data_IF_439780555596
#
_entry.id   IF_439780555596
#
_cell.length_a   1.000
_cell.length_b   1.000
_cell.length_c   1.000
_cell.angle_alpha   90.00
_cell.angle_beta   90.00
_cell.angle_gamma   90.00
#
_symmetry.space_group_name_H-M   'P 1'
#
loop_
_entity.id
_entity.type
_entity.pdbx_description
1 polymer ?
#
# COMPACT_ATOMS: atom_id res chain seq x y z
N UNK A 1 17.25 3.49 2.09
CA UNK A 1 18.12 3.72 0.86
C UNK A 1 20.08 4.47 0.95
N UNK A 2 19.98 5.33 1.78
CA UNK A 2 21.08 5.56 2.02
C UNK A 2 22.97 4.25 2.32
N UNK A 3 22.17 3.24 2.68
CA UNK A 3 23.29 2.19 2.63
C UNK A 3 22.56 0.81 1.52
N UNK A 4 22.32 1.37 0.33
CA UNK A 4 22.27 0.50 -0.69
C UNK A 4 23.93 0.05 -1.21
N UNK A 5 23.46 -1.09 -2.08
CA UNK A 5 24.89 -1.37 -2.78
C UNK A 5 24.95 -1.61 -3.96
N UNK A 6 23.82 -2.42 -4.23
CA UNK A 6 23.44 -2.95 -5.68
C UNK A 6 22.33 -2.58 -5.95
N UNK A 7 21.22 -2.26 -5.10
CA UNK A 7 19.76 -1.64 -6.07
C UNK A 7 18.91 -1.32 -4.97
N UNK A 8 18.37 -0.33 -5.71
CA UNK A 8 17.09 0.65 -5.05
C UNK A 8 15.45 0.40 -5.85
N UNK A 9 14.72 -0.57 -5.73
CA UNK A 9 13.23 -0.43 -6.71
C UNK A 9 12.38 0.51 -5.86
N UNK A 10 11.76 1.29 -6.30
CA UNK A 10 10.86 2.14 -5.79
C UNK A 10 9.50 2.09 -6.62
N UNK A 11 8.34 1.81 -6.04
CA UNK A 11 7.16 1.47 -6.44
C UNK A 11 5.70 2.58 -6.01
N UNK A 12 5.33 3.62 -6.29
CA UNK A 12 4.42 4.31 -5.65
C UNK A 12 2.96 4.71 -6.47
N UNK A 13 2.19 4.25 -5.76
CA UNK A 13 0.91 4.90 -6.53
C UNK A 13 0.96 6.56 -7.12
N UNK A 14 1.35 7.14 -5.40
CA UNK A 14 0.90 8.58 -5.43
C UNK A 14 2.31 9.20 -5.28
N UNK A 15 3.34 10.01 -5.57
CA UNK A 15 4.58 10.60 -5.48
C UNK A 15 3.81 12.17 -5.79
N UNK A 16 3.69 13.37 -4.55
CA UNK A 16 3.64 14.44 -4.44
C UNK A 16 5.20 15.49 -4.77
N UNK A 17 4.73 15.97 -5.73
CA UNK A 17 6.28 17.42 -5.96
C UNK A 17 6.18 18.22 -5.00
N UNK A 18 6.63 17.54 -3.54
CA UNK A 18 6.78 18.51 -2.76
C UNK A 18 8.40 17.93 -1.72
N UNK A 19 8.58 18.49 -0.64
CA UNK A 19 9.70 18.46 -0.04
C UNK A 19 10.13 17.15 0.34
N UNK A 20 9.35 15.87 0.84
CA UNK A 20 9.46 14.61 0.99
C UNK A 20 9.85 13.81 -0.36
N UNK A 21 9.47 14.24 -1.36
CA UNK A 21 10.13 13.67 -2.59
C UNK A 21 11.59 13.85 -2.94
N UNK A 22 11.12 15.55 -2.50
CA UNK A 22 12.61 15.93 -2.86
C UNK A 22 13.82 15.50 -2.24
N UNK A 23 13.64 15.46 -0.74
CA UNK A 23 14.61 14.38 0.34
C UNK A 23 14.50 12.98 -0.36
N UNK A 24 14.03 12.33 -0.56
CA UNK A 24 13.98 11.07 -1.69
C UNK A 24 14.88 10.18 -2.51
N UNK A 25 14.23 11.60 -3.24
CA UNK A 25 14.70 12.07 -4.91
C UNK A 25 16.72 12.44 -4.93
N UNK A 26 16.86 12.94 -3.95
CA UNK A 26 18.39 13.44 -3.77
C UNK A 26 19.15 11.79 -3.40
N UNK A 27 18.42 11.38 -2.64
CA UNK A 27 19.04 9.79 -1.86
C UNK A 27 19.56 9.14 -3.53
N UNK A 28 18.03 8.82 -4.04
CA UNK A 28 18.14 8.81 -5.25
C UNK A 28 19.20 9.00 -6.26
N UNK A 29 19.44 10.39 -6.78
CA UNK A 29 20.18 10.52 -7.11
C UNK A 29 21.67 10.16 -6.90
N UNK A 30 22.14 10.33 -5.63
CA UNK A 30 23.37 10.42 -5.01
C UNK A 30 23.77 8.25 -5.11
N UNK A 31 22.99 7.86 -4.98
CA UNK A 31 22.93 6.38 -4.90
C UNK A 31 23.23 6.40 -6.40
N UNK A 32 22.50 6.50 -7.43
CA UNK A 32 22.63 6.20 -8.73
C UNK A 32 24.07 6.61 -9.38
N UNK A 33 24.84 7.76 -8.69
CA UNK A 33 25.92 8.68 -8.83
C UNK A 33 27.22 7.53 -8.04
N UNK A 34 26.82 6.82 -7.52
CA UNK A 34 27.78 5.84 -6.34
C UNK A 34 27.52 4.38 -7.36
N UNK A 35 26.73 4.40 -8.30
CA UNK A 35 26.74 3.29 -9.27
C UNK A 35 25.61 1.83 -8.94
N UNK A 36 24.65 2.31 -7.87
CA UNK A 36 23.94 1.52 -7.47
C UNK A 36 22.78 1.74 -8.72
N UNK A 37 21.65 0.57 -8.69
CA UNK A 37 21.16 0.75 -9.60
C UNK A 37 19.79 0.56 -9.44
N UNK A 38 18.97 2.05 -9.34
CA UNK A 38 17.78 2.23 -9.05
C UNK A 38 16.83 2.27 -10.04
N UNK A 39 15.48 1.88 -9.74
CA UNK A 39 14.47 2.10 -10.38
C UNK A 39 12.93 2.49 -9.73
N UNK A 40 12.59 3.40 -10.28
CA UNK A 40 11.22 4.63 -9.57
C UNK A 40 9.95 4.25 -10.56
N UNK A 41 9.18 2.90 -10.22
CA UNK A 41 7.81 2.77 -11.17
C UNK A 41 6.82 3.84 -10.07
N UNK A 42 6.03 4.45 -11.03
CA UNK A 42 4.59 5.21 -10.95
C UNK A 42 3.66 4.97 -11.75
N UNK A 43 2.57 5.03 -10.93
CA UNK A 43 1.07 5.44 -11.24
C UNK A 43 0.67 6.60 -12.51
N UNK A 44 0.11 6.45 -13.18
CA UNK A 44 0.09 8.06 -14.21
C UNK A 44 -1.34 8.78 -13.24
N UNK A 45 -2.15 8.50 -13.05
CA UNK A 45 -3.38 8.70 -12.50
C UNK A 45 -2.98 9.43 -10.74
N UNK A 46 -2.05 8.94 -10.12
CA UNK A 46 -1.72 9.34 -8.85
C UNK A 46 -0.63 10.19 -8.65
N UNK A 47 0.08 10.23 -9.70
CA UNK A 47 1.57 11.39 -9.46
C UNK A 47 0.92 12.44 -10.50
N UNK A 48 -0.04 12.87 -10.72
CA UNK A 48 -0.47 14.31 -11.81
C UNK A 48 0.36 15.24 -11.50
N UNK A 49 0.95 15.57 -10.20
CA UNK A 49 1.38 16.72 -9.50
C UNK A 49 3.35 16.66 -10.21
N UNK A 50 3.65 15.60 -10.25
CA UNK A 50 4.78 15.19 -11.14
C UNK A 50 5.02 15.59 -12.78
N UNK A 51 5.61 16.38 -12.92
CA UNK A 51 5.41 16.71 -14.39
C UNK A 51 6.93 15.86 -15.54
N UNK A 52 6.56 15.71 -17.11
CA UNK A 52 7.28 14.77 -17.50
C UNK A 52 8.75 15.40 -17.27
N UNK A 53 8.99 16.56 -16.93
CA UNK A 53 10.16 17.10 -16.90
C UNK A 53 11.16 16.82 -15.64
N UNK A 54 10.34 16.38 -14.51
CA UNK A 54 10.83 16.08 -13.30
C UNK A 54 11.21 14.00 -13.32
N UNK A 55 10.44 13.60 -14.34
CA UNK A 55 10.84 12.58 -14.48
C UNK A 55 11.71 12.46 -15.24
N UNK A 56 12.21 13.18 -16.38
CA UNK A 56 13.34 13.41 -17.43
C UNK A 56 14.63 13.86 -16.84
N UNK A 57 14.17 14.63 -16.10
CA UNK A 57 16.04 15.20 -15.03
C UNK A 57 16.13 13.74 -14.11
N UNK A 58 15.20 13.00 -13.66
CA UNK A 58 15.50 11.45 -12.86
C UNK A 58 16.66 10.80 -14.09
N UNK A 59 15.56 10.77 -15.39
CA UNK A 59 16.44 10.02 -16.07
C UNK A 59 17.48 10.30 -16.84
N UNK A 60 18.30 11.46 -16.57
CA UNK A 60 19.35 12.31 -17.12
C UNK A 60 20.43 11.80 -15.91
N UNK A 61 19.79 11.57 -14.91
CA UNK A 61 20.90 11.06 -13.20
C UNK A 61 21.19 9.60 -13.24
N UNK A 62 20.76 9.20 -14.22
CA UNK A 62 21.26 7.64 -14.31
C UNK A 62 19.69 6.66 -14.07
N UNK A 63 18.71 6.80 -13.59
CA UNK A 63 17.68 6.65 -12.88
C UNK A 63 17.05 6.00 -14.08
N UNK A 64 16.38 4.56 -13.84
CA UNK A 64 15.49 3.80 -14.37
C UNK A 64 13.78 4.20 -14.02
N UNK A 65 13.04 4.85 -14.56
CA UNK A 65 11.67 5.29 -14.57
C UNK A 65 10.72 4.88 -15.66
N UNK A 66 9.61 4.04 -14.98
CA UNK A 66 8.61 3.52 -16.01
C UNK A 66 7.13 4.46 -15.54
N UNK A 67 6.52 3.96 -16.48
CA UNK A 67 5.11 4.91 -15.79
C UNK A 67 4.08 3.74 -16.06
N UNK A 68 3.84 3.25 -14.97
CA UNK A 68 2.16 2.42 -14.98
C UNK A 68 0.75 3.09 -15.06
N UNK A 69 0.40 2.33 -16.95
CA UNK A 69 -0.55 2.76 -17.17
C UNK A 69 -0.62 4.60 -17.75
N UNK A 70 0.36 4.62 -18.77
CA UNK A 70 0.05 5.99 -18.94
C UNK A 70 -1.04 6.39 -19.56
N UNK A 71 -1.15 7.84 -19.29
CA UNK A 71 -2.24 8.54 -19.74
C UNK A 71 -2.67 8.57 -21.40
N UNK A 72 -2.99 7.84 -21.92
CA UNK A 72 -2.83 8.54 -23.68
C UNK A 72 -4.36 9.09 -24.11
N UNK A 73 -4.14 10.59 -24.27
CA UNK A 73 -4.99 11.61 -24.55
C UNK A 73 -6.11 10.34 -25.93
N UNK A 74 -7.53 10.32 -25.51
CA UNK A 74 -7.99 10.11 -26.82
C UNK A 74 -9.00 8.66 -26.41
N UNK A 75 -8.33 7.72 -26.10
CA UNK A 75 -8.90 6.35 -25.82
C UNK A 75 -9.64 6.10 -24.77
N UNK A 76 -11.13 5.97 -24.74
CA UNK A 76 -12.32 6.08 -23.88
C UNK A 76 -11.76 4.78 -22.95
N UNK A 77 -11.20 5.12 -21.90
CA UNK A 77 -10.47 4.19 -21.34
C UNK A 77 -11.85 3.13 -20.66
N UNK A 78 -11.71 2.04 -20.78
CA UNK A 78 -13.02 0.91 -19.87
C UNK A 78 -11.63 0.88 -18.79
N UNK A 79 -10.56 0.74 -18.65
CA UNK A 79 -10.19 0.32 -18.08
C UNK A 79 -9.34 1.62 -16.67
N UNK A 80 -10.18 2.50 -16.17
CA UNK A 80 -9.81 3.71 -15.67
C UNK A 80 -9.32 3.02 -14.29
N UNK A 81 -9.95 2.16 -13.83
CA UNK A 81 -10.22 1.61 -12.44
C UNK A 81 -8.70 0.26 -12.13
N UNK A 82 -8.16 0.19 -13.64
CA UNK A 82 -6.91 -0.69 -13.41
C UNK A 82 -5.84 -0.24 -13.21
N UNK A 83 -5.99 0.45 -11.59
CA UNK A 83 -4.55 1.14 -10.99
C UNK A 83 -3.30 0.23 -10.43
N UNK A 84 -2.13 0.53 -9.87
CA UNK A 84 -0.99 -0.02 -9.54
C UNK A 84 -1.07 0.90 -7.84
N UNK A 85 -2.07 0.43 -7.46
CA UNK A 85 -2.15 0.57 -5.94
C UNK A 85 -0.85 0.78 -4.63
N UNK A 86 0.12 -0.16 -5.31
CA UNK A 86 1.15 -0.88 -4.56
C UNK A 86 2.11 0.21 -4.09
N UNK A 87 2.47 -0.16 -3.03
CA UNK A 87 3.53 1.24 -2.18
C UNK A 87 4.56 0.08 -1.98
N UNK A 88 5.65 -0.26 -2.76
CA UNK A 88 6.52 -0.68 -2.19
C UNK A 88 8.37 -0.21 -2.66
N UNK A 89 9.36 -0.76 -1.40
CA UNK A 89 10.56 -0.17 -1.85
C UNK A 89 11.36 -1.95 -1.92
N UNK A 90 12.10 -1.75 -2.18
CA UNK A 90 13.41 -2.94 -2.07
C UNK A 90 14.64 -2.56 -2.15
N UNK A 91 15.66 -2.60 -1.11
CA UNK A 91 16.73 -2.24 -1.34
C UNK A 91 17.28 -3.27 -1.17
N UNK A 92 18.66 -3.98 -1.92
CA UNK A 92 19.80 -5.11 -2.19
C UNK A 92 18.76 -6.15 -1.90
N UNK A 93 17.53 -6.85 -2.62
CA UNK A 93 16.75 -7.95 -1.80
C UNK A 93 17.13 -7.88 -0.18
N UNK A 94 17.67 -7.28 0.73
CA UNK A 94 17.95 -7.35 2.08
C UNK A 94 16.69 -6.82 2.75
N UNK A 95 16.58 -5.64 2.11
CA UNK A 95 14.78 -4.91 3.20
C UNK A 95 14.17 -4.33 2.09
N UNK A 96 13.12 -4.33 2.59
CA UNK A 96 11.68 -4.39 1.71
C UNK A 96 10.72 -3.20 2.42
N UNK A 97 10.41 -2.32 1.70
CA UNK A 97 8.99 -1.66 2.79
C UNK A 97 7.38 -2.13 2.18
N UNK A 98 6.63 -2.15 2.90
CA UNK A 98 4.93 -2.01 1.82
C UNK A 98 4.15 -1.37 3.02
N UNK A 99 3.29 -1.23 2.50
CA UNK A 99 1.92 -0.35 3.41
C UNK A 99 1.20 0.46 2.58
N UNK A 100 0.62 1.33 3.40
CA UNK A 100 -0.43 2.55 3.12
C UNK A 100 0.23 3.79 2.65
N UNK A 101 1.58 4.08 3.28
CA UNK A 101 1.85 5.48 2.91
C UNK A 101 2.25 5.30 1.55
N UNK A 102 1.84 6.77 0.96
CA UNK A 102 2.18 7.09 -0.34
C UNK A 102 3.56 8.35 0.15
N UNK A 103 3.58 8.75 -0.93
CA UNK A 103 5.25 9.81 -0.94
C UNK A 103 4.01 11.31 -0.93
N UNK A 104 4.74 11.94 0.24
CA UNK A 104 3.88 13.44 -0.04
C UNK A 104 3.86 13.94 1.34
N UNK A 105 3.45 15.01 1.57
CA UNK A 105 3.72 16.03 2.83
C UNK A 105 2.49 15.59 3.43
N UNK A 106 1.45 15.29 3.05
CA UNK A 106 0.08 14.58 3.69
C UNK A 106 0.07 13.66 4.67
N UNK A 107 0.84 12.77 4.08
CA UNK A 107 1.24 11.34 4.81
C UNK A 107 1.58 11.75 6.18
N UNK A 108 2.65 12.40 6.18
CA UNK A 108 3.45 12.82 7.63
C UNK A 108 3.02 13.60 8.19
N UNK A 109 1.79 13.61 7.92
CA UNK A 109 0.82 15.02 8.84
C UNK A 109 1.57 16.69 8.96
N UNK A 110 1.88 17.36 7.73
CA UNK A 110 2.14 17.91 7.17
C UNK A 110 1.79 19.01 6.36
N UNK A 111 0.33 18.52 5.95
CA UNK A 111 -0.89 19.18 5.08
C UNK A 111 -1.89 19.69 6.41
N UNK A 112 -2.54 21.34 6.22
CA UNK A 112 -3.60 21.94 7.21
C UNK A 112 -4.55 21.28 7.14
N UNK A 113 -5.16 20.78 5.39
CA UNK A 113 -6.10 20.31 5.15
C UNK A 113 -6.72 18.79 6.06
N UNK A 114 -5.76 17.81 5.81
CA UNK A 114 -5.60 16.60 6.48
C UNK A 114 -5.19 16.47 8.29
N UNK A 115 -4.65 17.47 8.31
CA UNK A 115 -3.76 17.29 9.54
C UNK A 115 -3.06 16.06 9.71
N UNK A 116 -3.33 15.41 11.43
CA UNK A 116 -2.50 14.15 11.61
C UNK A 116 -2.96 13.16 10.93
N UNK A 117 -2.08 12.67 9.60
CA UNK A 117 -2.49 11.34 8.69
C UNK A 117 -1.79 10.13 9.76
N UNK A 118 -2.55 9.33 9.63
CA UNK A 118 -1.96 7.80 10.24
C UNK A 118 -2.36 6.85 9.14
N UNK A 119 -1.22 5.90 9.24
CA UNK A 119 -1.21 4.43 8.32
C UNK A 119 0.04 3.68 9.04
N UNK A 120 0.06 2.71 8.25
CA UNK A 120 0.84 1.37 8.42
C UNK A 120 1.86 1.25 7.19
N UNK A 121 2.97 1.05 7.76
CA UNK A 121 3.91 0.66 6.67
C UNK A 121 4.75 -0.28 7.44
N UNK A 122 5.45 -1.47 6.64
CA UNK A 122 6.30 -2.90 7.27
C UNK A 122 7.73 -2.15 6.70
N UNK A 123 8.49 -2.23 7.76
CA UNK A 123 9.76 -2.77 7.28
C UNK A 123 10.55 -3.93 7.36
N UNK A 124 10.53 -4.85 6.68
CA UNK A 124 10.63 -6.00 6.66
C UNK A 124 12.36 -6.49 6.16
N UNK A 125 12.65 -7.44 6.68
CA UNK A 125 14.16 -7.75 6.71
C UNK A 125 13.86 -9.64 6.20
N UNK A 126 14.51 -10.32 5.64
CA UNK A 126 14.89 -11.64 5.35
C UNK A 126 14.10 -12.08 4.38
N UNK A 127 13.77 -13.19 3.68
CA UNK A 127 13.44 -13.90 2.49
C UNK A 127 11.97 -13.73 2.30
N UNK A 128 11.20 -12.87 2.99
CA UNK A 128 10.17 -12.29 2.53
C UNK A 128 10.66 -11.19 1.46
N UNK A 129 11.41 -10.48 1.76
CA UNK A 129 11.57 -9.40 0.66
C UNK A 129 11.80 -9.92 -0.89
N UNK A 130 12.10 -11.23 -1.04
CA UNK A 130 12.35 -12.15 -2.38
C UNK A 130 10.88 -11.91 -3.23
N UNK A 131 9.79 -11.78 -2.25
CA UNK A 131 8.32 -12.13 -2.90
C UNK A 131 8.08 -10.55 -3.06
N UNK A 132 8.34 -9.31 -2.33
CA UNK A 132 8.18 -7.92 -2.88
C UNK A 132 8.86 -7.50 -4.17
N UNK A 133 10.22 -8.00 -4.00
CA UNK A 133 11.22 -7.98 -5.39
C UNK A 133 10.44 -8.64 -6.54
N UNK A 134 10.03 -9.63 -6.44
CA UNK A 134 9.50 -10.53 -7.41
C UNK A 134 7.80 -9.56 -7.73
N UNK A 135 7.16 -9.53 -6.99
CA UNK A 135 5.58 -8.34 -7.46
C UNK A 135 6.46 -6.93 -8.05
N UNK A 136 7.55 -6.37 -7.47
CA UNK A 136 8.19 -5.27 -8.29
C UNK A 136 8.56 -5.80 -9.78
N UNK A 137 9.13 -6.86 -9.96
CA UNK A 137 9.83 -6.74 -10.98
C UNK A 137 8.46 -7.24 -12.14
N UNK A 138 7.73 -8.50 -11.64
CA UNK A 138 6.21 -8.47 -12.82
C UNK A 138 5.93 -6.86 -13.40
N UNK A 139 5.63 -6.02 -11.63
CA UNK A 139 4.93 -5.02 -12.38
C UNK A 139 5.86 -3.76 -13.56
N UNK A 140 7.18 -4.04 -13.20
CA UNK A 140 8.18 -3.24 -13.87
C UNK A 140 8.00 -3.73 -15.16
N UNK A 141 7.94 -5.37 -15.27
CA UNK A 141 8.10 -6.15 -16.90
C UNK A 141 7.06 -5.19 -17.65
N UNK A 142 5.68 -5.27 -16.69
CA UNK A 142 4.63 -4.71 -17.65
C UNK A 142 4.98 -3.31 -18.09
N UNK A 143 5.32 -2.43 -17.25
CA UNK A 143 4.95 -1.07 -17.86
C UNK A 143 6.43 -0.32 -18.07
N UNK A 144 7.55 -1.46 -17.85
CA UNK A 144 8.90 -0.72 -18.92
C UNK A 144 8.90 -1.64 -20.32
N UNK A 145 8.04 -3.00 -20.47
CA UNK A 145 8.36 -3.76 -21.34
C UNK A 145 9.56 -4.33 -21.63
N UNK A 146 9.98 -4.61 -20.51
CA UNK A 146 11.51 -5.05 -20.22
C UNK A 146 10.76 -6.66 -19.31
N UNK A 147 12.52 -7.26 -19.17
CA UNK A 147 12.44 -9.03 -18.55
C UNK A 147 13.57 -9.04 -17.75
N UNK A 148 13.19 -8.49 -16.08
CA UNK A 148 14.26 -8.25 -15.23
C UNK A 148 14.58 -9.45 -14.75
N UNK A 149 13.43 -10.61 -15.22
CA UNK A 149 13.61 -12.01 -14.57
C UNK A 149 15.19 -12.65 -14.86
N UNK A 150 15.44 -12.14 -16.26
CA UNK A 150 16.63 -12.41 -16.90
C UNK A 150 18.29 -11.88 -15.87
N UNK A 151 17.93 -11.01 -15.00
CA UNK A 151 19.18 -10.81 -14.31
C UNK A 151 18.85 -11.38 -12.58
N UNK A 152 19.79 -12.35 -12.59
CA UNK A 152 19.81 -13.24 -11.45
C UNK A 152 20.33 -12.27 -10.03
N UNK A 153 21.10 -11.38 -9.75
CA UNK A 153 21.81 -10.38 -9.21
C UNK A 153 20.29 -9.82 -8.03
N UNK A 154 18.84 -9.75 -8.89
CA UNK A 154 18.01 -8.91 -7.92
C UNK A 154 16.85 -10.40 -7.19
N UNK A 155 17.60 -11.53 -7.44
CA UNK A 155 16.93 -12.40 -6.38
C UNK A 155 17.87 -13.33 -5.61
N UNK A 156 19.07 -12.75 -5.86
CA UNK A 156 19.69 -13.47 -4.64
C UNK A 156 19.36 -13.29 -2.98
N UNK A 157 18.95 -14.52 -2.89
CA UNK A 157 18.51 -14.53 -1.26
C UNK A 157 19.49 -14.62 -0.94
N UNK A 158 19.99 -13.10 0.44
CA UNK A 158 20.98 -12.62 1.11
C UNK A 158 20.84 -14.33 2.18
N UNK A 159 22.37 -14.49 2.98
CA UNK A 159 22.42 -14.92 4.28
C UNK A 159 21.78 -13.99 5.20
N UNK A 160 20.87 -14.30 6.21
CA UNK A 160 20.02 -13.97 7.50
C UNK A 160 20.92 -14.69 8.11
N UNK A 161 21.36 -13.81 9.62
CA UNK A 161 21.57 -14.04 10.66
C UNK A 161 20.22 -14.69 11.74
N UNK A 162 20.12 -16.00 11.94
CA UNK A 162 18.61 -16.20 12.01
C UNK A 162 18.23 -15.39 14.02
N UNK A 163 18.36 -14.36 13.80
CA UNK A 163 17.52 -13.52 15.09
C UNK A 163 16.17 -13.03 14.81
N UNK A 164 15.24 -13.55 15.40
CA UNK A 164 13.81 -13.75 15.29
C UNK A 164 13.27 -14.08 14.22
N UNK A 165 12.16 -15.27 14.06
CA UNK A 165 11.35 -15.94 13.07
C UNK A 165 9.50 -15.14 13.39
N UNK A 166 9.65 -14.35 12.50
CA UNK A 166 8.41 -13.87 12.30
C UNK A 166 7.84 -14.77 10.75
N UNK A 167 6.25 -15.28 11.06
CA UNK A 167 6.34 -15.81 9.41
C UNK A 167 5.77 -14.82 8.90
N UNK A 168 6.17 -14.28 7.50
CA UNK A 168 5.41 -13.24 6.76
C UNK A 168 5.14 -14.18 5.48
N UNK A 169 4.04 -14.17 5.03
CA UNK A 169 3.20 -14.10 3.53
C UNK A 169 2.68 -12.56 2.73
N UNK A 170 3.70 -12.38 1.50
CA UNK A 170 3.10 -11.40 0.80
C UNK A 170 2.12 -11.95 -0.13
N UNK A 171 1.05 -11.64 -0.33
CA UNK A 171 0.14 -12.19 -1.27
C UNK A 171 -0.57 -10.49 -2.40
N UNK A 172 -0.55 -10.96 -3.35
CA UNK A 172 -0.87 -9.62 -3.97
C UNK A 172 -2.47 -10.60 -4.68
N UNK A 173 -2.95 -9.30 -5.55
CA UNK A 173 -4.12 -9.24 -5.87
C UNK A 173 -4.34 -8.37 -7.15
N UNK A 174 -5.21 -8.73 -8.02
CA UNK A 174 -5.51 -7.89 -9.51
C UNK A 174 -6.05 -8.19 -10.51
N UNK A 175 -6.45 -7.13 -11.60
CA UNK A 175 -7.41 -7.84 -12.47
C UNK A 175 -7.12 -8.77 -13.52
N UNK A 176 -5.65 -8.95 -13.29
CA UNK A 176 -4.91 -9.84 -13.83
C UNK A 176 -5.00 -11.42 -13.28
N UNK A 177 -5.33 -11.12 -12.05
CA UNK A 177 -5.68 -12.64 -11.47
C UNK A 177 -6.86 -13.16 -11.56
N UNK A 178 -7.11 -14.82 -11.84
CA UNK A 178 -8.33 -15.60 -12.39
C UNK A 178 -9.37 -15.77 -10.59
N UNK A 179 -8.49 -15.49 -9.39
CA UNK A 179 -8.45 -15.58 -8.45
C UNK A 179 -8.54 -13.97 -7.14
N UNK A 180 -9.35 -14.34 -6.17
CA UNK A 180 -9.82 -13.20 -5.45
C UNK A 180 -8.88 -13.16 -4.03
N UNK A 181 -7.65 -13.45 -4.51
CA UNK A 181 -6.23 -13.99 -3.49
C UNK A 181 -6.43 -13.43 -2.18
N UNK A 182 -6.74 -11.87 -2.33
CA UNK A 182 -6.35 -10.92 -0.64
C UNK A 182 -8.20 -11.33 -0.41
N UNK A 183 -9.12 -11.17 -1.15
CA UNK A 183 -10.25 -11.38 -0.18
C UNK A 183 -10.63 -12.87 0.50
N UNK A 184 -10.26 -13.32 -0.79
CA UNK A 184 -10.61 -15.16 0.11
C UNK A 184 -9.93 -15.64 1.25
N UNK A 185 -8.11 -14.58 1.32
CA UNK A 185 -7.68 -14.58 2.69
C UNK A 185 -8.49 -13.41 3.98
N UNK A 186 -8.94 -12.96 3.53
CA UNK A 186 -9.80 -12.18 4.61
C UNK A 186 -10.85 -12.92 4.87
N UNK A 187 -11.63 -13.74 4.20
CA UNK A 187 -12.47 -14.62 4.46
C UNK A 187 -12.14 -15.68 5.33
N UNK A 188 -10.89 -15.99 4.99
CA UNK A 188 -10.18 -17.76 5.83
C UNK A 188 -9.70 -17.08 7.04
N UNK A 189 -9.40 -15.57 7.30
CA UNK A 189 -8.94 -15.21 8.78
C UNK A 189 -10.33 -15.28 9.17
N UNK A 190 -10.97 -14.26 8.88
CA UNK A 190 -12.44 -14.24 9.30
C UNK A 190 -12.75 -15.50 10.05
N UNK A 191 -13.34 -16.26 9.00
CA UNK A 191 -13.41 -18.06 9.43
C UNK A 191 -12.87 -18.83 10.55
N UNK A 192 -11.72 -18.64 10.61
CA UNK A 192 -10.33 -19.02 11.51
C UNK A 192 -10.88 -18.24 12.78
N UNK A 193 -11.41 -17.02 12.74
CA UNK A 193 -11.14 -16.48 14.05
C UNK A 193 -12.10 -16.58 15.52
N UNK A 194 -11.44 -16.90 16.52
CA UNK A 194 -11.83 -17.59 17.71
C UNK A 194 -12.38 -16.75 18.69
N UNK A 195 -11.14 -15.93 19.03
CA UNK A 195 -11.75 -14.44 19.81
C UNK A 195 -11.94 -13.09 19.40
N UNK A 196 -10.78 -12.91 18.42
CA UNK A 196 -11.16 -11.51 18.15
C UNK A 196 -10.89 -11.89 16.63
N UNK A 197 -11.63 -10.49 16.15
CA UNK A 197 -11.23 -9.72 15.04
C UNK A 197 -11.35 -8.34 14.90
N UNK A 198 -10.52 -8.11 14.62
CA UNK A 198 -10.18 -5.93 14.44
C UNK A 198 -9.80 -5.43 12.74
N UNK A 199 -10.93 -4.65 12.68
CA UNK A 199 -10.64 -3.71 11.63
C UNK A 199 -10.59 -2.46 11.22
N UNK A 200 -9.42 -1.83 11.13
CA UNK A 200 -9.41 -0.60 10.75
C UNK A 200 -9.35 -0.47 9.01
N UNK A 201 -9.97 0.95 9.05
CA UNK A 201 -10.48 1.15 7.50
C UNK A 201 -10.79 2.07 7.07
N UNK A 202 -10.14 3.11 6.17
CA UNK A 202 -11.14 4.49 5.97
C UNK A 202 -12.58 4.23 5.20
N UNK A 203 -12.37 3.08 4.61
CA UNK A 203 -13.50 2.49 3.88
C UNK A 203 -14.21 1.13 4.12
N UNK A 204 -15.35 1.36 5.03
CA UNK A 204 -15.73 -0.23 5.39
C UNK A 204 -16.62 -0.16 4.50
N UNK A 205 -16.60 -1.15 3.34
CA UNK A 205 -17.98 -1.69 1.99
C UNK A 205 -17.40 -2.14 1.89
N UNK A 206 -17.93 -3.45 2.39
CA UNK A 206 -17.76 -4.85 2.11
C UNK A 206 -18.24 -5.42 1.23
N UNK A 207 -18.16 -6.55 0.28
CA UNK A 207 -18.95 -7.37 -0.20
C UNK A 207 -20.19 -7.99 0.80
N UNK A 208 -20.72 -8.51 0.16
CA UNK A 208 -21.60 -9.53 1.11
C UNK A 208 -21.42 -10.66 1.33
N UNK A 209 -20.29 -11.51 0.99
CA UNK A 209 -19.64 -12.30 1.90
C UNK A 209 -18.75 -12.07 2.94
N UNK A 210 -17.73 -10.78 2.58
CA UNK A 210 -17.33 -10.39 3.93
C UNK A 210 -18.46 -9.71 4.98
N UNK A 211 -19.14 -9.35 4.59
CA UNK A 211 -20.22 -8.53 5.61
C UNK A 211 -21.06 -9.46 6.43
N UNK A 212 -21.45 -10.73 5.88
CA UNK A 212 -22.41 -12.34 6.17
C UNK A 212 -20.92 -12.76 6.94
N UNK A 213 -19.74 -13.06 6.50
CA UNK A 213 -18.25 -13.95 7.58
C UNK A 213 -18.64 -12.69 8.92
N UNK A 214 -18.62 -11.73 8.91
CA UNK A 214 -18.46 -10.75 9.98
C UNK A 214 -19.62 -10.54 10.59
N UNK A 215 -20.83 -10.75 10.25
CA UNK A 215 -22.06 -10.96 11.42
C UNK A 215 -22.17 -12.13 11.90
N UNK A 216 -21.59 -13.11 10.85
CA UNK A 216 -21.80 -14.94 11.75
C UNK A 216 -21.01 -14.92 12.55
N UNK A 217 -19.53 -14.26 12.26
CA UNK A 217 -18.30 -14.52 13.81
C UNK A 217 -19.22 -13.81 14.94
N UNK A 218 -19.47 -12.41 14.68
CA UNK A 218 -20.10 -11.27 15.71
C UNK A 218 -21.33 -12.26 16.51
N UNK A 219 -22.00 -12.60 16.20
CA UNK A 219 -23.22 -13.47 16.24
C UNK A 219 -22.88 -15.11 17.19
N UNK A 220 -21.42 -15.35 16.82
CA UNK A 220 -21.14 -16.33 17.26
C UNK A 220 -19.97 -16.62 18.85
N UNK A 221 -20.33 -14.89 19.01
CA UNK A 221 -19.44 -14.01 20.36
C UNK A 221 -17.95 -14.05 19.93
N UNK A 222 -17.40 -14.50 18.75
CA UNK A 222 -16.29 -13.47 18.44
C UNK A 222 -16.04 -12.26 18.45
N UNK A 223 -15.27 -11.09 19.27
CA UNK A 223 -15.43 -10.06 19.35
C UNK A 223 -14.69 -8.59 18.44
N UNK A 224 -15.61 -8.61 17.54
CA UNK A 224 -15.30 -8.29 16.54
C UNK A 224 -15.68 -6.37 16.53
N UNK A 225 -14.44 -6.22 16.52
CA UNK A 225 -14.27 -4.15 16.10
C UNK A 225 -13.52 -3.75 15.28
N UNK A 226 -14.78 -2.22 14.62
CA UNK A 226 -14.30 -1.55 13.25
C UNK A 226 -14.02 -0.31 14.04
N UNK A 227 -12.80 0.40 13.16
CA UNK A 227 -12.88 1.50 13.26
C UNK A 227 -12.74 2.21 12.01
N UNK A 228 -13.37 3.61 12.30
CA UNK A 228 -13.67 3.99 11.02
C UNK A 228 -12.96 5.65 11.02
N UNK A 229 -12.69 6.31 10.56
CA UNK A 229 -11.97 7.65 10.20
C UNK A 229 -13.10 8.53 10.83
N UNK A 230 -13.30 9.74 11.57
CA UNK A 230 -14.05 10.41 11.30
C UNK A 230 -14.03 11.84 10.37
N UNK A 231 -13.00 12.30 9.50
CA UNK A 231 -13.11 12.99 8.66
C UNK A 231 -13.17 12.22 7.35
N UNK A 232 -14.10 12.29 6.34
CA UNK A 232 -14.39 11.57 4.98
C UNK A 232 -13.40 12.49 4.05
N UNK A 233 -12.62 11.63 3.45
CA UNK A 233 -12.12 12.27 1.95
C UNK A 233 -13.10 12.06 1.02
N UNK A 234 -13.32 11.28 1.21
CA UNK A 234 -14.62 11.19 -0.32
C UNK A 234 -16.24 11.02 0.20
N UNK A 235 -16.96 11.98 0.47
CA UNK A 235 -18.64 12.20 0.71
C UNK A 235 -19.34 10.84 0.45
N UNK A 236 -19.27 10.71 -0.85
CA UNK A 236 -19.68 9.02 -0.85
C UNK A 236 -19.73 7.75 -0.34
N UNK A 237 -18.29 7.84 -0.12
CA UNK A 237 -17.41 6.40 0.26
C UNK A 237 -18.21 6.82 2.00
N UNK A 238 -18.28 7.53 2.50
CA UNK A 238 -18.51 7.91 3.57
C UNK A 238 -20.10 7.85 4.54
N UNK A 239 -20.73 7.52 3.48
CA UNK A 239 -22.57 7.23 3.69
C UNK A 239 -22.68 6.22 3.49
N UNK A 240 -21.64 5.32 2.43
CA UNK A 240 -21.38 3.90 2.43
C UNK A 240 -21.12 3.20 3.42
N UNK A 241 -20.12 3.99 4.16
CA UNK A 241 -19.38 3.17 5.14
C UNK A 241 -20.48 3.54 6.67
N UNK A 242 -21.34 3.86 6.62
CA UNK A 242 -21.65 4.21 8.05
C UNK A 242 -23.16 3.17 7.47
N UNK A 243 -23.68 2.96 5.95
CA UNK A 243 -24.59 2.07 6.49
C UNK A 243 -23.97 0.99 6.70
N UNK A 244 -23.15 0.07 6.53
CA UNK A 244 -22.50 -1.22 6.59
C UNK A 244 -22.43 -1.09 8.15
N UNK A 245 -21.72 -0.05 8.56
CA UNK A 245 -21.63 0.44 10.38
C UNK A 245 -22.45 -0.27 11.25
N UNK A 246 -23.85 0.57 10.62
CA UNK A 246 -25.34 -0.23 10.81
C UNK A 246 -25.42 -1.52 11.16
N UNK A 247 -25.33 -1.86 9.95
CA UNK A 247 -25.40 -3.31 9.87
C UNK A 247 -24.57 -4.05 10.78
N UNK A 248 -22.96 -3.44 10.97
CA UNK A 248 -22.59 -4.35 12.00
C UNK A 248 -22.36 -4.22 13.75
N UNK A 249 -23.37 -3.18 13.91
CA UNK A 249 -23.63 -2.83 15.24
C UNK A 249 -24.85 -3.09 15.85
N UNK A 250 -25.88 -3.50 14.79
CA UNK A 250 -27.23 -4.52 14.80
C UNK A 250 -26.12 -5.74 14.88
N UNK A 251 -25.41 -6.71 14.33
CA UNK A 251 -25.03 -7.76 14.50
C UNK A 251 -24.27 -7.91 15.54
N UNK A 252 -23.86 -7.14 16.55
CA UNK A 252 -23.39 -6.76 18.02
C UNK A 252 -22.14 -6.95 17.60
N UNK A 253 -21.52 -5.97 16.43
CA UNK A 253 -20.25 -5.40 16.43
C UNK A 253 -19.85 -4.38 17.34
N UNK A 254 -18.46 -4.34 17.57
CA UNK A 254 -18.86 -2.78 18.17
C UNK A 254 -17.64 -1.90 17.32
N UNK A 255 -17.97 -0.66 16.91
CA UNK A 255 -18.14 0.19 16.56
C UNK A 255 -17.37 1.32 16.63
N UNK A 256 -16.08 2.04 16.28
CA UNK A 256 -15.67 3.26 16.59
C UNK A 256 -15.08 3.88 15.74
N UNK A 257 -15.17 5.56 16.14
CA UNK A 257 -14.65 6.56 15.30
C UNK A 257 -13.86 7.27 15.96
N UNK A 258 -12.45 7.09 15.10
CA UNK A 258 -10.91 7.51 14.94
C UNK A 258 -11.29 9.48 14.73
N UNK A 259 -11.14 9.76 16.02
CA UNK A 259 -11.42 11.93 16.32
C UNK A 259 -10.13 12.34 16.00
N UNK A 260 -9.05 11.68 15.19
CA UNK A 260 -7.79 12.81 15.36
C UNK A 260 -7.20 13.15 13.41
N UNK A 261 -7.87 11.88 12.87
CA UNK A 261 -7.37 12.21 11.42
C UNK A 261 -8.40 11.13 10.43
N UNK A 262 -7.68 11.38 8.98
CA UNK A 262 -7.77 10.03 8.26
C UNK A 262 -7.11 8.73 8.33
N UNK A 263 -7.52 7.64 8.68
CA UNK A 263 -7.15 6.21 9.35
C UNK A 263 -6.51 5.42 8.00
N UNK A 264 -5.64 5.25 8.38
CA UNK A 264 -4.91 3.62 8.16
C UNK A 264 -3.88 3.12 8.81
N UNK A 265 -4.51 2.54 10.29
CA UNK A 265 -4.22 1.76 11.43
C UNK A 265 -3.65 2.51 12.85
N UNK A 266 -4.20 1.88 13.47
CA UNK A 266 -3.58 1.50 14.65
C UNK A 266 -3.49 2.31 15.82
N UNK A 267 -3.99 2.00 17.03
CA UNK A 267 -4.17 3.08 18.48
C UNK A 267 -4.99 3.82 18.69
N UNK A 268 -5.89 3.89 19.32
CA UNK A 268 -6.85 5.14 19.93
C UNK A 268 -6.54 5.33 20.87
N UNK A 269 -6.37 7.01 20.69
CA UNK A 269 -6.21 7.57 22.18
C UNK A 269 -7.22 8.02 22.70
N UNK A 270 -8.87 7.96 21.82
CA UNK A 270 -9.65 8.23 22.63
C UNK A 270 -11.04 7.34 21.42
N UNK A 271 -11.36 6.73 22.43
CA UNK A 271 -12.65 5.65 21.27
C UNK A 271 -14.34 6.37 21.81
N UNK A 272 -14.71 6.98 21.66
CA UNK A 272 -16.60 7.32 20.88
C UNK A 272 -17.10 5.78 20.64
N UNK A 273 -18.09 5.18 21.54
CA UNK A 273 -18.59 3.91 20.91
C UNK A 273 -19.75 4.76 19.82
N UNK A 274 -20.12 4.11 18.55
CA UNK A 274 -21.10 4.44 18.33
C UNK A 274 -22.34 3.55 18.80
N UNK A 275 -23.32 4.43 18.85
CA UNK A 275 -24.73 3.59 19.93
C UNK A 275 -25.59 3.45 18.68
#
# INVERSE_FOLDING_TARGET
MKRAKKYIHVQYYIIRNDEVWQDIEKVLIEKAHEGVEVRVLFDSMGCRTMHKRDWDRLKCEGIRVAEFFPAILGQLQMRVNYRNHRKIVVIDGKVGFVGGFNVGREYIGKDEKFGYWRDTHLCIEGAAVTSLAVRFVLDWNYAAHENLFLEDHLFEIPQYDRHGFDPVQIISSGPDSQTKTIHDNYLHLIHSARNHVYIQTPYFIPDASILDALKIASRSGVDVRIMIPCKPDHPFVYWATYSYIGEMVAAGAKCYVYNLSLIHISEPTRRTPIS
#
